data_IF_604381366652
#
_entry.id   IF_604381366652
#
_cell.length_a   1.000
_cell.length_b   1.000
_cell.length_c   1.000
_cell.angle_alpha   90.00
_cell.angle_beta   90.00
_cell.angle_gamma   90.00
#
_symmetry.space_group_name_H-M   'P 1'
#
loop_
_entity.id
_entity.type
_entity.pdbx_description
1 polymer ?
#
# COMPACT_ATOMS: atom_id res chain seq x y z
N UNK A 1 -44.17 -10.12 -53.99
CA UNK A 1 -43.32 -10.47 -53.78
C UNK A 1 -42.25 -9.39 -53.03
N UNK A 2 -41.90 -9.23 -51.62
CA UNK A 2 -41.50 -8.04 -50.76
C UNK A 2 -40.16 -9.20 -50.64
N UNK A 3 -38.83 -7.83 -50.99
CA UNK A 3 -37.63 -8.43 -50.29
C UNK A 3 -37.24 -8.77 -48.90
N UNK A 4 -36.87 -9.91 -48.31
CA UNK A 4 -36.65 -9.30 -46.59
C UNK A 4 -35.09 -9.31 -46.21
N UNK A 5 -34.93 -7.91 -45.94
CA UNK A 5 -33.65 -7.36 -45.66
C UNK A 5 -32.92 -7.92 -44.43
N UNK A 6 -31.50 -8.69 -44.58
CA UNK A 6 -31.40 -9.55 -43.57
C UNK A 6 -30.70 -8.87 -42.62
N UNK A 7 -31.16 -8.76 -41.43
CA UNK A 7 -30.93 -8.41 -40.30
C UNK A 7 -29.31 -8.61 -39.76
N UNK A 8 -28.31 -7.66 -39.79
CA UNK A 8 -27.01 -8.19 -40.11
C UNK A 8 -26.90 -8.13 -38.53
N UNK A 9 -26.72 -9.29 -37.25
CA UNK A 9 -26.56 -9.14 -36.20
C UNK A 9 -24.96 -8.85 -35.70
N UNK A 10 -24.31 -7.74 -35.87
CA UNK A 10 -23.12 -7.17 -35.14
C UNK A 10 -22.93 -7.49 -33.73
N UNK A 11 -22.09 -8.43 -33.39
CA UNK A 11 -22.22 -8.29 -32.13
C UNK A 11 -20.98 -7.54 -31.77
N UNK A 12 -21.36 -6.61 -31.04
CA UNK A 12 -20.51 -5.72 -30.54
C UNK A 12 -19.65 -6.62 -28.93
N UNK A 13 -18.54 -6.68 -29.37
CA UNK A 13 -17.66 -7.46 -28.06
C UNK A 13 -17.46 -6.34 -27.46
N UNK A 14 -18.27 -6.13 -26.68
CA UNK A 14 -17.39 -5.13 -25.35
C UNK A 14 -16.37 -5.10 -24.98
N UNK A 15 -15.44 -4.57 -25.10
CA UNK A 15 -14.00 -4.86 -24.09
C UNK A 15 -14.30 -4.15 -23.06
N UNK A 16 -15.21 -4.77 -21.70
CA UNK A 16 -14.57 -4.61 -20.71
C UNK A 16 -13.23 -4.30 -20.27
N UNK A 17 -13.43 -2.92 -20.17
CA UNK A 17 -11.42 -2.42 -19.65
C UNK A 17 -11.38 -2.69 -18.33
N UNK A 18 -10.29 -3.56 -17.84
CA UNK A 18 -10.06 -4.66 -16.88
C UNK A 18 -9.44 -3.13 -15.60
N UNK A 19 -10.34 -3.81 -14.62
CA UNK A 19 -10.81 -2.24 -13.67
C UNK A 19 -9.08 -2.52 -13.20
N UNK A 20 -8.18 -1.51 -13.30
CA UNK A 20 -6.85 -1.27 -12.08
C UNK A 20 -6.54 -1.03 -11.28
N UNK A 21 -7.38 -0.06 -10.60
CA UNK A 21 -7.24 0.26 -8.87
C UNK A 21 -8.93 0.63 -8.60
N UNK A 22 -9.30 1.08 -7.32
CA UNK A 22 -10.47 1.17 -6.94
C UNK A 22 -10.07 2.54 -6.71
N UNK A 23 -11.35 3.62 -6.28
CA UNK A 23 -11.30 4.78 -5.95
C UNK A 23 -11.92 4.56 -4.45
N UNK A 24 -11.64 5.14 -3.42
CA UNK A 24 -11.74 5.20 -1.92
C UNK A 24 -13.27 5.22 -1.58
N UNK A 25 -14.04 6.27 -2.25
CA UNK A 25 -15.81 6.08 -2.02
C UNK A 25 -16.30 5.25 -2.67
N UNK A 26 -15.85 4.18 -3.32
CA UNK A 26 -16.46 2.63 -3.98
C UNK A 26 -15.87 1.72 -3.01
N UNK A 27 -15.21 1.72 -1.91
CA UNK A 27 -15.09 1.07 -0.82
C UNK A 27 -16.05 1.01 0.28
N UNK A 28 -16.28 -0.09 0.60
CA UNK A 28 -16.90 -0.35 2.09
C UNK A 28 -16.17 0.44 3.56
N UNK A 29 -17.23 0.95 4.10
CA UNK A 29 -16.53 2.01 5.22
C UNK A 29 -17.18 1.13 6.56
N UNK A 30 -15.76 1.09 7.50
CA UNK A 30 -16.23 0.60 8.50
C UNK A 30 -16.91 1.54 10.01
N UNK A 31 -18.01 1.45 10.41
CA UNK A 31 -18.03 2.28 11.51
C UNK A 31 -18.15 3.57 11.27
N UNK A 32 -18.40 4.01 10.16
CA UNK A 32 -18.80 5.13 9.03
C UNK A 32 -17.64 6.33 9.42
N UNK A 33 -16.75 5.91 9.64
CA UNK A 33 -14.63 6.63 9.36
C UNK A 33 -14.82 6.12 8.13
N UNK A 34 -14.38 6.92 6.85
CA UNK A 34 -13.87 7.01 6.06
C UNK A 34 -12.33 6.37 5.96
N UNK A 35 -11.62 6.43 7.27
CA UNK A 35 -10.33 5.93 7.03
C UNK A 35 -10.66 4.59 7.60
N UNK A 36 -11.15 3.97 8.00
CA UNK A 36 -11.75 2.34 7.65
C UNK A 36 -11.99 1.77 6.97
N UNK A 37 -11.88 2.16 5.40
CA UNK A 37 -11.45 1.96 4.20
C UNK A 37 -11.80 0.11 4.51
N UNK A 38 -12.16 -0.79 3.49
CA UNK A 38 -12.03 -2.08 3.59
C UNK A 38 -11.73 -2.02 2.17
N UNK A 39 -10.15 -2.75 1.96
CA UNK A 39 -9.53 -2.78 0.44
C UNK A 39 -10.03 -4.34 -0.17
N UNK A 40 -10.16 -4.40 -1.24
CA UNK A 40 -10.44 -5.49 -2.00
C UNK A 40 -9.41 -6.76 -2.02
N UNK A 41 -9.51 -8.14 -2.34
CA UNK A 41 -7.89 -8.65 -2.45
C UNK A 41 -8.22 -10.46 -3.02
N UNK A 42 -7.65 -10.62 -3.24
CA UNK A 42 -6.47 -10.46 -3.83
C UNK A 42 -6.32 -9.40 -5.47
N UNK A 43 -5.29 -8.57 -5.99
CA UNK A 43 -5.07 -7.74 -6.71
C UNK A 43 -4.90 -8.74 -8.03
N UNK A 44 -5.87 -9.20 -9.19
CA UNK A 44 -5.82 -9.97 -9.90
C UNK A 44 -4.67 -9.39 -11.23
N UNK A 45 -3.53 -8.65 -11.11
CA UNK A 45 -2.27 -8.41 -11.94
C UNK A 45 -1.52 -9.78 -12.34
N UNK A 46 -1.37 -9.62 -13.73
CA UNK A 46 -0.20 -10.30 -14.26
C UNK A 46 1.22 -10.67 -13.97
N UNK A 47 1.68 -9.65 -13.35
CA UNK A 47 2.77 -9.42 -12.61
C UNK A 47 3.25 -9.54 -11.25
N UNK A 48 1.94 -9.72 -10.45
CA UNK A 48 1.52 -9.58 -8.96
C UNK A 48 1.78 -10.87 -8.34
N UNK A 49 2.45 -11.58 -8.08
CA UNK A 49 2.09 -12.99 -7.81
C UNK A 49 1.48 -13.38 -6.13
N UNK A 50 1.00 -14.01 -6.11
CA UNK A 50 0.67 -14.82 -4.50
C UNK A 50 1.92 -16.07 -4.69
N UNK A 51 2.40 -15.61 -3.33
CA UNK A 51 3.49 -15.91 -2.18
C UNK A 51 3.30 -17.36 -1.94
N UNK A 52 3.67 -18.56 -2.46
CA UNK A 52 2.78 -19.59 -1.23
C UNK A 52 4.14 -19.63 0.14
N UNK A 53 4.24 -19.28 1.37
CA UNK A 53 5.18 -19.45 2.23
C UNK A 53 4.79 -19.34 3.78
N UNK A 54 5.37 -19.98 4.20
CA UNK A 54 4.80 -20.14 6.42
C UNK A 54 5.48 -19.18 6.72
N UNK A 55 6.47 -18.39 6.14
CA UNK A 55 7.65 -17.80 6.73
C UNK A 55 6.75 -16.08 7.52
N UNK A 56 7.24 -15.65 9.03
CA UNK A 56 6.42 -14.47 8.91
C UNK A 56 6.84 -13.67 8.70
N UNK A 57 7.31 -13.51 7.52
CA UNK A 57 8.06 -12.28 6.65
C UNK A 57 7.26 -11.77 5.52
N UNK A 58 7.07 -10.91 5.18
CA UNK A 58 6.64 -10.52 3.34
C UNK A 58 7.62 -10.54 2.75
N UNK A 59 7.49 -11.71 1.81
CA UNK A 59 8.53 -11.86 0.84
C UNK A 59 8.87 -10.99 -0.07
N UNK A 60 9.97 -10.43 -0.43
CA UNK A 60 10.83 -9.94 -1.51
C UNK A 60 10.16 -9.78 -3.08
N UNK A 61 9.99 -11.15 -3.05
CA UNK A 61 9.51 -11.26 -4.22
C UNK A 61 7.53 -11.73 -4.57
N UNK A 62 7.21 -11.20 -3.39
CA UNK A 62 6.12 -10.60 -3.65
C UNK A 62 6.04 -9.00 -3.91
N UNK A 63 6.76 -8.56 -2.96
CA UNK A 63 6.15 -6.98 -3.02
C UNK A 63 6.92 -6.24 -4.12
N UNK A 64 8.52 -7.12 -4.47
CA UNK A 64 9.17 -5.81 -5.65
C UNK A 64 7.93 -5.96 -7.24
N UNK A 65 7.49 -7.14 -7.15
CA UNK A 65 6.57 -7.16 -8.27
C UNK A 65 5.40 -6.50 -7.96
N UNK A 66 5.22 -6.17 -6.83
CA UNK A 66 4.02 -5.34 -7.04
C UNK A 66 4.12 -3.98 -6.91
N UNK A 67 5.16 -3.58 -6.46
CA UNK A 67 5.42 -2.04 -6.16
C UNK A 67 6.37 -1.75 -7.69
N UNK A 68 6.80 -2.60 -8.80
CA UNK A 68 6.76 -2.25 -10.17
C UNK A 68 5.69 -1.95 -10.54
N UNK A 69 4.68 -3.09 -10.35
CA UNK A 69 3.25 -3.10 -11.26
C UNK A 69 2.72 -1.50 -10.64
N UNK A 70 2.55 -0.83 -9.20
CA UNK A 70 1.75 0.34 -8.77
C UNK A 70 2.58 1.10 -9.61
N UNK A 71 4.10 1.66 -10.22
CA UNK A 71 4.58 2.56 -10.92
C UNK A 71 4.14 2.32 -11.94
N UNK A 72 3.64 1.37 -12.97
CA UNK A 72 3.03 1.22 -13.73
C UNK A 72 1.85 1.97 -14.13
N UNK A 73 0.80 2.16 -13.13
CA UNK A 73 -0.49 2.54 -12.73
C UNK A 73 -0.64 4.29 -13.28
N UNK A 74 -1.54 4.21 -14.56
CA UNK A 74 -1.60 6.17 -14.44
C UNK A 74 -1.24 6.99 -13.58
N UNK A 75 -0.81 7.70 -13.82
CA UNK A 75 0.04 9.10 -12.79
C UNK A 75 0.94 8.81 -11.98
N UNK A 76 1.21 7.58 -11.67
CA UNK A 76 2.00 6.73 -10.44
C UNK A 76 3.34 7.38 -10.71
N UNK A 77 4.20 7.61 -11.55
CA UNK A 77 5.24 7.92 -12.18
C UNK A 77 5.60 9.15 -13.12
N UNK A 78 6.83 9.76 -12.89
CA UNK A 78 7.10 10.60 -14.02
C UNK A 78 6.43 11.81 -13.57
N UNK A 79 5.32 12.51 -12.36
CA UNK A 79 4.38 13.30 -12.71
C UNK A 79 4.18 14.37 -12.25
N UNK A 80 5.30 15.22 -12.15
CA UNK A 80 5.96 15.87 -11.46
C UNK A 80 6.27 16.45 -12.71
N UNK A 81 5.49 18.12 -12.56
CA UNK A 81 5.80 19.77 -13.26
C UNK A 81 7.40 19.68 -13.34
N UNK A 82 7.93 19.40 -14.29
CA UNK A 82 9.58 20.03 -14.80
C UNK A 82 9.97 21.26 -14.30
N UNK A 83 9.29 22.34 -14.01
CA UNK A 83 9.64 23.76 -13.71
C UNK A 83 9.32 23.88 -12.20
N UNK A 84 8.40 23.96 -11.89
CA UNK A 84 8.20 24.19 -10.35
C UNK A 84 8.00 22.72 -9.23
N UNK A 85 8.40 21.37 -10.09
CA UNK A 85 8.87 20.56 -9.05
C UNK A 85 7.71 19.85 -8.12
N UNK A 86 6.27 20.58 -8.39
CA UNK A 86 4.92 19.91 -7.97
C UNK A 86 4.21 18.95 -8.33
N UNK A 87 3.76 18.13 -7.89
CA UNK A 87 2.87 17.34 -8.77
C UNK A 87 1.87 17.52 -9.40
N UNK A 88 2.16 17.37 -11.05
CA UNK A 88 0.68 17.74 -11.57
C UNK A 88 -0.57 17.08 -11.33
N UNK A 89 -1.42 17.86 -12.21
CA UNK A 89 -3.04 17.13 -11.74
C UNK A 89 -3.39 16.03 -11.87
N UNK A 90 -2.14 14.58 -13.36
CA UNK A 90 -2.39 13.84 -13.22
C UNK A 90 -1.46 12.91 -12.17
N UNK A 91 -0.98 13.63 -11.43
CA UNK A 91 -0.04 12.75 -10.57
C UNK A 91 -1.13 12.34 -9.20
N UNK A 92 -0.97 10.61 -9.24
CA UNK A 92 -1.38 9.76 -8.31
C UNK A 92 -0.50 8.91 -7.54
N UNK A 93 -0.95 9.02 -6.42
CA UNK A 93 -0.83 7.70 -5.32
C UNK A 93 -1.33 6.73 -5.01
N UNK A 94 -1.13 5.37 -5.28
CA UNK A 94 -1.63 4.26 -5.06
C UNK A 94 -1.43 3.47 -3.86
N UNK A 95 -2.41 3.38 -2.59
CA UNK A 95 -1.53 2.44 -1.64
C UNK A 95 -2.26 0.58 -1.98
N UNK A 96 -1.66 -0.11 -1.55
CA UNK A 96 -1.65 -1.58 -1.38
C UNK A 96 -1.51 -1.78 0.37
N UNK A 97 -2.56 -3.16 0.61
CA UNK A 97 -2.25 -3.58 1.80
C UNK A 97 -1.50 -4.99 2.00
N UNK A 98 -0.43 -5.04 2.62
CA UNK A 98 0.15 -6.02 2.58
C UNK A 98 -0.37 -7.32 3.24
N UNK A 99 -1.14 -8.79 2.98
CA UNK A 99 -1.66 -9.90 4.19
C UNK A 99 -1.55 -10.98 3.94
N UNK A 100 -1.60 -11.99 4.56
CA UNK A 100 -1.46 -13.61 4.51
C UNK A 100 -2.51 -14.35 4.80
N UNK A 101 -2.72 -14.94 3.99
CA UNK A 101 -3.88 -16.23 4.50
C UNK A 101 -3.12 -17.07 5.06
N UNK A 102 -3.73 -18.19 5.48
CA UNK A 102 -3.09 -19.81 5.98
C UNK A 102 -2.00 -20.15 5.40
N UNK A 103 -2.01 -19.79 3.76
CA UNK A 103 -0.82 -20.88 2.97
C UNK A 103 -0.15 -19.93 2.28
N UNK A 104 -0.67 -18.45 2.31
CA UNK A 104 0.39 -17.49 1.30
C UNK A 104 0.74 -16.31 1.49
N UNK A 105 1.33 -15.45 0.75
CA UNK A 105 0.98 -14.05 1.05
C UNK A 105 0.67 -13.22 -0.36
N UNK A 106 -0.16 -12.18 -0.12
CA UNK A 106 -1.14 -11.36 -1.10
C UNK A 106 -1.05 -10.17 -0.98
N UNK A 107 -1.71 -9.23 -1.68
CA UNK A 107 -1.89 -7.85 -2.16
C UNK A 107 -2.84 -7.22 -2.07
N UNK A 108 -3.88 -6.30 -1.01
CA UNK A 108 -5.13 -6.10 -1.71
C UNK A 108 -4.75 -5.38 -3.30
N UNK A 109 -6.24 -4.91 -4.02
CA UNK A 109 -6.70 -3.56 -5.12
C UNK A 109 -5.64 -2.57 -4.81
N UNK A 110 -5.25 -1.84 -5.67
CA UNK A 110 -4.70 -0.67 -5.45
C UNK A 110 -5.93 0.51 -5.21
N UNK A 111 -5.78 1.37 -3.71
CA UNK A 111 -6.66 2.31 -3.55
C UNK A 111 -5.91 3.72 -3.92
N UNK A 112 -7.02 4.60 -5.43
CA UNK A 112 -6.39 5.36 -5.71
C UNK A 112 -6.17 6.68 -4.74
N UNK A 113 -5.35 7.45 -4.78
CA UNK A 113 -5.48 8.88 -4.33
C UNK A 113 -4.64 10.28 -4.84
N UNK A 114 -5.89 11.22 -5.62
CA UNK A 114 -5.04 12.02 -6.47
C UNK A 114 -4.54 13.03 -5.50
N UNK A 115 -3.03 13.58 -5.48
CA UNK A 115 -2.28 14.26 -4.84
C UNK A 115 -3.33 15.57 -4.56
N UNK A 116 -3.71 16.12 -5.39
CA UNK A 116 -4.14 17.95 -5.40
C UNK A 116 -5.24 17.77 -4.31
N UNK A 117 -6.21 16.83 -4.57
CA UNK A 117 -7.48 16.94 -3.56
C UNK A 117 -7.69 16.28 -2.32
N UNK A 118 -7.22 15.50 -1.62
CA UNK A 118 -6.96 15.39 -0.67
C UNK A 118 -5.54 15.37 0.24
N UNK A 119 -4.66 14.99 -0.16
CA UNK A 119 -3.09 14.57 -0.13
C UNK A 119 -3.00 13.40 -0.48
N UNK A 120 -1.95 12.56 0.03
CA UNK A 120 -1.55 11.91 -0.25
C UNK A 120 -1.99 10.50 -0.35
N UNK A 121 -2.25 9.59 -1.19
CA UNK A 121 -3.17 7.44 -0.89
C UNK A 121 -3.13 7.97 0.56
N UNK A 122 -4.37 6.98 0.96
CA UNK A 122 -4.85 6.70 2.09
C UNK A 122 -4.75 4.91 2.12
N UNK A 123 -3.95 4.42 3.24
CA UNK A 123 -4.41 3.15 3.18
C UNK A 123 -5.46 2.63 3.68
N UNK A 124 -5.94 1.45 3.50
CA UNK A 124 -7.33 0.85 3.60
C UNK A 124 -7.33 0.42 5.48
N UNK A 125 -7.79 1.34 5.96
CA UNK A 125 -7.02 0.68 7.89
C UNK A 125 -8.71 -0.08 8.48
N UNK A 126 -9.29 -0.52 7.24
CA UNK A 126 -11.05 -1.41 7.45
C UNK A 126 -10.00 -2.99 7.51
N UNK A 127 -8.97 -3.17 6.67
CA UNK A 127 -8.32 -4.16 6.02
C UNK A 127 -8.59 -4.96 5.05
N UNK A 128 -8.60 -5.92 4.78
CA UNK A 128 -9.19 -6.39 3.14
C UNK A 128 -10.16 -7.64 3.00
N UNK A 129 -10.83 -7.37 2.53
CA UNK A 129 -11.88 -8.41 1.99
C UNK A 129 -11.19 -9.27 1.14
N UNK A 130 -10.98 -10.03 1.51
CA UNK A 130 -10.43 -11.60 1.06
C UNK A 130 -10.80 -11.86 -0.05
N UNK A 131 -10.79 -12.47 -1.05
CA UNK A 131 -12.67 -13.10 -1.99
C UNK A 131 -12.47 -14.42 -1.45
N UNK A 132 -11.62 -15.17 -1.12
CA UNK A 132 -11.44 -16.59 -0.16
C UNK A 132 -11.81 -16.78 0.62
N UNK A 133 -11.07 -15.62 1.83
CA UNK A 133 -11.14 -15.80 3.22
C UNK A 133 -11.69 -14.89 3.98
N UNK A 134 -12.49 -13.39 3.38
CA UNK A 134 -13.13 -12.77 3.83
C UNK A 134 -12.33 -11.70 4.72
N UNK A 135 -13.30 -10.83 5.54
CA UNK A 135 -12.71 -9.45 5.86
C UNK A 135 -11.59 -9.49 7.23
N UNK A 136 -11.68 -10.53 7.65
CA UNK A 136 -10.54 -10.75 9.04
C UNK A 136 -9.01 -10.90 8.99
N UNK A 137 -8.78 -10.78 7.64
CA UNK A 137 -7.66 -10.27 7.15
C UNK A 137 -5.98 -10.14 8.38
N UNK A 138 -5.27 -10.97 8.36
CA UNK A 138 -3.55 -10.63 9.09
C UNK A 138 -3.43 -9.67 8.34
N UNK A 139 -2.73 -8.57 8.19
CA UNK A 139 -2.19 -6.87 7.94
C UNK A 139 -0.71 -6.88 8.06
N UNK A 140 0.34 -7.16 7.00
CA UNK A 140 1.14 -7.00 8.05
C UNK A 140 2.29 -5.30 7.55
N UNK A 141 1.10 -5.04 7.18
CA UNK A 141 1.79 -3.14 6.27
C UNK A 141 1.49 -2.80 5.22
N UNK A 142 1.85 -1.76 4.97
CA UNK A 142 1.40 -1.10 3.30
C UNK A 142 2.07 -0.47 2.44
N UNK A 143 2.21 -0.49 1.28
CA UNK A 143 2.73 -0.47 -0.20
C UNK A 143 2.61 1.17 -0.53
N UNK A 144 3.49 2.32 -0.88
CA UNK A 144 2.70 2.85 -1.92
C UNK A 144 4.13 3.27 -2.97
N UNK A 145 3.61 4.25 -3.83
CA UNK A 145 4.52 5.25 -4.66
C UNK A 145 4.46 6.31 -4.14
N UNK A 146 5.57 7.20 -4.83
CA UNK A 146 5.57 8.73 -4.95
C UNK A 146 5.57 9.29 -6.64
N UNK A 147 4.95 9.70 -6.95
CA UNK A 147 4.75 10.11 -8.53
C UNK A 147 5.41 11.23 -8.99
N UNK A 148 6.17 11.98 -7.79
CA UNK A 148 7.29 12.79 -8.17
C UNK A 148 8.71 12.57 -7.86
N UNK A 149 8.85 11.18 -7.73
CA UNK A 149 10.09 10.67 -7.74
C UNK A 149 10.40 11.02 -5.73
N UNK A 150 10.43 11.65 -5.23
CA UNK A 150 10.50 11.86 -3.87
C UNK A 150 10.76 10.82 -3.33
N UNK A 151 12.08 10.80 -2.13
CA UNK A 151 11.99 9.64 -1.11
C UNK A 151 11.08 9.79 -0.20
N UNK A 152 11.09 8.87 0.92
CA UNK A 152 10.40 8.49 2.08
C UNK A 152 10.13 9.92 2.80
N UNK A 153 9.17 10.12 3.25
CA UNK A 153 8.60 11.01 3.79
C UNK A 153 8.14 11.26 5.11
N UNK A 154 8.48 11.99 6.40
CA UNK A 154 8.03 11.63 7.88
C UNK A 154 6.44 11.62 7.95
N UNK A 155 5.47 11.39 7.11
CA UNK A 155 4.18 11.03 7.13
C UNK A 155 4.12 9.42 6.27
N UNK A 156 4.60 8.99 5.86
CA UNK A 156 4.96 7.82 5.25
C UNK A 156 5.49 6.81 6.56
N UNK A 157 6.22 7.15 7.54
CA UNK A 157 6.72 6.92 8.71
C UNK A 157 5.79 6.38 10.00
N UNK A 158 4.59 6.85 9.32
CA UNK A 158 3.28 6.69 10.38
C UNK A 158 2.36 5.85 9.95
N UNK A 159 2.43 5.38 9.15
CA UNK A 159 1.97 4.47 8.22
C UNK A 159 2.01 2.89 9.00
N UNK A 160 0.88 2.10 9.78
CA UNK A 160 0.72 1.02 9.93
C UNK A 160 -0.40 0.96 10.33
N UNK A 161 -0.68 -0.79 10.22
CA UNK A 161 -2.15 -1.59 10.74
C UNK A 161 -2.83 -0.83 11.74
N UNK A 162 -3.71 -0.76 11.26
CA UNK A 162 -4.77 -0.52 12.82
C UNK A 162 -5.74 -1.88 12.98
N UNK A 163 -6.48 -1.72 14.31
CA UNK A 163 -6.98 -3.21 14.78
C UNK A 163 -7.68 -2.63 15.57
N UNK A 164 -9.44 -3.04 16.07
CA UNK A 164 -10.07 -2.58 17.26
C UNK A 164 -9.85 -2.67 17.91
N UNK A 165 -9.94 -2.09 19.46
CA UNK A 165 -9.89 -2.51 20.95
C UNK A 165 -11.29 -3.43 21.25
N UNK A 166 -11.12 -4.25 22.57
CA UNK A 166 -12.41 -5.28 22.89
C UNK A 166 -13.48 -3.86 23.65
N UNK A 167 -12.67 -2.33 24.18
CA UNK A 167 -13.31 -1.74 24.88
C UNK A 167 -14.43 -0.50 23.46
N UNK A 168 -14.08 -1.17 22.31
CA UNK A 168 -13.76 -0.25 20.90
C UNK A 168 -12.84 1.08 20.65
N UNK A 169 -12.96 1.75 19.63
CA UNK A 169 -12.46 2.48 19.03
C UNK A 169 -10.90 1.48 18.55
N UNK A 170 -10.18 2.50 17.25
CA UNK A 170 -9.21 1.93 16.70
C UNK A 170 -8.02 2.86 16.70
N UNK A 171 -6.71 1.73 17.36
CA UNK A 171 -5.32 2.00 16.96
C UNK A 171 -4.29 1.37 16.23
N UNK A 172 -3.55 2.53 16.13
CA UNK A 172 -2.32 1.94 15.44
C UNK A 172 -1.36 0.95 15.88
N UNK A 173 -1.36 0.09 15.22
CA UNK A 173 -0.16 -0.81 16.04
C UNK A 173 1.05 -0.99 14.67
N UNK A 174 2.25 -1.24 15.34
CA UNK A 174 3.38 -1.15 15.01
C UNK A 174 3.85 -3.03 14.37
N UNK A 175 2.49 -3.60 14.43
CA UNK A 175 2.52 -5.05 14.42
C UNK A 175 2.02 -5.76 13.56
N UNK A 176 2.16 -6.70 12.74
CA UNK A 176 0.78 -7.50 12.21
C UNK A 176 -0.65 -7.85 12.83
N UNK A 177 -1.76 -7.36 12.47
CA UNK A 177 -2.68 -7.69 12.82
C UNK A 177 -3.87 -7.97 12.06
N UNK A 178 -5.01 -8.06 12.69
CA UNK A 178 -5.93 -8.55 12.07
C UNK A 178 -7.35 -7.17 12.44
N UNK A 179 -8.16 -6.71 11.87
CA UNK A 179 -9.32 -5.91 11.94
C UNK A 179 -9.77 -6.08 13.25
N UNK A 180 -10.11 -7.03 13.96
CA UNK A 180 -10.53 -7.43 15.00
C UNK A 180 -10.29 -7.50 16.27
N UNK A 181 -8.94 -7.31 15.99
CA UNK A 181 -7.92 -6.74 17.30
C UNK A 181 -6.52 -7.60 17.46
N UNK A 182 -6.39 -8.86 16.86
CA UNK A 182 -6.12 -9.64 17.11
C UNK A 182 -4.23 -9.60 16.33
N UNK A 183 -3.37 -9.34 17.51
CA UNK A 183 -1.91 -9.04 17.00
C UNK A 183 -1.39 -10.78 16.64
N UNK A 184 -0.75 -10.92 15.81
CA UNK A 184 -0.20 -12.24 14.83
C UNK A 184 1.20 -12.21 15.34
N UNK A 185 1.23 -13.44 15.96
CA UNK A 185 2.63 -14.23 16.50
C UNK A 185 2.87 -15.07 15.12
N UNK A 186 4.37 -15.42 15.50
CA UNK A 186 5.25 -16.05 15.05
C UNK A 186 5.24 -17.54 15.70
N UNK A 187 5.86 -19.00 15.08
CA UNK A 187 5.62 -19.74 15.44
C UNK A 187 6.31 -20.07 16.97
N UNK A 188 7.15 -19.00 17.32
CA UNK A 188 8.01 -19.07 18.71
C UNK A 188 7.36 -18.10 19.53
N UNK A 189 5.70 -17.88 19.02
CA UNK A 189 4.91 -16.59 20.16
C UNK A 189 5.48 -15.17 20.26
N UNK A 190 6.12 -14.89 18.88
CA UNK A 190 7.14 -13.44 18.99
C UNK A 190 6.08 -12.64 18.24
N UNK A 191 5.61 -11.06 18.30
CA UNK A 191 4.93 -10.30 18.03
C UNK A 191 5.69 -10.26 16.31
N UNK A 192 4.63 -10.13 15.63
CA UNK A 192 5.37 -10.03 13.98
C UNK A 192 5.31 -8.92 13.24
N UNK A 193 6.89 -8.04 13.55
CA UNK A 193 6.66 -6.73 12.84
C UNK A 193 5.84 -6.63 11.88
N UNK A 194 4.99 -5.13 11.65
CA UNK A 194 5.18 -4.53 10.50
C UNK A 194 5.96 -3.52 9.63
N UNK A 195 5.30 -3.84 9.05
CA UNK A 195 6.54 -3.16 7.68
C UNK A 195 5.71 -1.42 6.68
N UNK A 196 6.24 -0.88 5.95
CA UNK A 196 5.85 0.33 5.15
C UNK A 196 7.06 0.24 3.90
N UNK A 197 6.49 0.09 2.96
CA UNK A 197 7.20 0.40 1.27
C UNK A 197 7.34 0.99 0.79
N UNK A 198 7.81 1.90 -0.05
CA UNK A 198 7.70 2.85 -0.98
C UNK A 198 8.35 2.91 -1.93
N UNK A 199 7.47 2.61 -3.54
CA UNK A 199 8.10 2.71 -4.93
C UNK A 199 7.74 4.26 -5.41
N UNK A 200 9.47 4.82 -5.43
CA UNK A 200 9.72 6.07 -6.32
C UNK A 200 10.87 6.27 -7.40
N UNK A 201 11.05 7.03 -7.62
CA UNK A 201 11.82 7.69 -9.29
C UNK A 201 11.27 7.77 -10.29
N UNK A 202 12.03 7.42 -11.50
CA UNK A 202 11.71 7.32 -12.75
C UNK A 202 11.34 5.99 -13.29
N UNK A 203 10.12 5.73 -13.71
CA UNK A 203 9.86 4.42 -14.43
C UNK A 203 10.63 3.47 -14.82
N UNK A 204 11.54 3.78 -15.56
CA UNK A 204 13.06 3.10 -16.16
C UNK A 204 14.22 2.87 -15.18
N UNK A 205 14.24 3.60 -13.88
CA UNK A 205 15.01 3.65 -12.85
C UNK A 205 13.91 3.62 -11.29
N UNK A 206 13.66 2.85 -11.28
CA UNK A 206 12.81 2.98 -10.09
C UNK A 206 13.66 2.55 -8.88
N UNK A 207 13.77 3.24 -7.90
CA UNK A 207 13.88 2.92 -6.12
C UNK A 207 12.43 2.47 -5.62
N UNK A 208 13.35 1.45 -4.55
CA UNK A 208 12.44 0.61 -3.58
C UNK A 208 13.16 1.06 -2.37
N UNK A 209 12.44 1.83 -0.87
CA UNK A 209 12.41 1.68 0.15
C UNK A 209 11.63 0.70 1.07
N UNK A 210 12.20 0.34 2.31
CA UNK A 210 11.15 -0.10 3.52
C UNK A 210 11.73 0.19 4.42
N UNK A 211 11.04 0.75 5.24
CA UNK A 211 10.99 1.13 7.32
C UNK A 211 10.20 0.20 7.78
N UNK A 212 11.04 0.11 9.09
CA UNK A 212 10.38 -0.93 10.30
C UNK A 212 9.55 0.10 11.82
N UNK A 213 8.84 -0.50 12.49
CA UNK A 213 8.42 0.22 13.54
C UNK A 213 9.95 1.00 14.12
N UNK A 214 11.26 0.95 14.18
CA UNK A 214 12.20 1.42 15.25
C UNK A 214 12.48 2.37 13.73
N UNK A 215 11.96 2.93 12.98
CA UNK A 215 12.48 3.67 11.70
C UNK A 215 13.84 3.70 11.00
N UNK A 216 14.39 1.88 11.19
CA UNK A 216 15.57 1.73 10.06
C UNK A 216 14.09 1.77 9.20
N UNK A 217 15.41 2.49 7.99
CA UNK A 217 14.94 2.55 6.57
C UNK A 217 16.12 1.73 5.64
N UNK A 218 15.37 1.07 4.74
CA UNK A 218 16.25 0.17 3.54
C UNK A 218 16.01 0.64 2.36
N UNK A 219 17.25 0.51 1.37
CA UNK A 219 16.89 0.84 0.12
C UNK A 219 17.16 -0.62 -0.70
N UNK A 220 16.70 -0.83 -1.78
CA UNK A 220 16.80 -2.48 -2.47
C UNK A 220 17.91 -1.76 -3.31
N UNK A 221 18.66 -2.51 -3.48
CA UNK A 221 19.41 -2.71 -4.36
C UNK A 221 19.79 -4.21 -5.36
N UNK A 222 20.04 -3.58 -6.70
CA UNK A 222 19.85 -5.25 -7.51
C UNK A 222 20.94 -6.01 -7.37
N UNK A 223 22.28 -5.08 -7.19
CA UNK A 223 23.32 -5.85 -7.25
C UNK A 223 23.94 -5.09 -5.88
N UNK A 224 24.57 -6.04 -5.01
CA UNK A 224 24.15 -7.21 -4.59
C UNK A 224 22.98 -7.64 -4.31
N UNK A 225 21.67 -8.71 -4.65
CA UNK A 225 20.18 -8.37 -4.84
C UNK A 225 20.04 -8.48 -3.15
N UNK A 226 19.35 -7.08 -2.65
CA UNK A 226 19.10 -7.21 -1.41
C UNK A 226 18.79 -5.74 -0.40
N UNK A 227 18.43 -5.17 0.22
CA UNK A 227 17.95 -4.24 1.30
C UNK A 227 19.13 -3.26 2.00
N UNK A 228 19.59 -2.64 1.35
CA UNK A 228 20.88 -1.95 2.36
C UNK A 228 20.18 -1.25 3.15
N UNK A 229 20.44 -1.05 4.53
CA UNK A 229 19.90 0.44 5.47
C UNK A 229 21.12 1.83 4.57
N UNK A 230 20.25 2.44 4.45
CA UNK A 230 20.43 3.98 4.50
C UNK A 230 19.89 4.98 5.33
N UNK A 231 19.06 4.63 6.21
CA UNK A 231 18.71 5.68 7.37
C UNK A 231 18.17 4.79 8.88
N UNK A 232 17.94 6.02 9.39
CA UNK A 232 17.35 5.70 10.51
C UNK A 232 17.17 6.68 11.01
N UNK A 233 15.04 6.62 10.96
CA UNK A 233 14.58 7.97 11.62
C UNK A 233 13.92 7.71 13.11
N UNK A 234 14.38 8.74 13.81
CA UNK A 234 14.19 8.58 15.19
C UNK A 234 12.57 9.27 15.03
N UNK A 235 11.92 7.82 16.06
CA UNK A 235 10.85 8.00 16.37
C UNK A 235 10.60 9.38 17.09
N UNK A 236 9.09 10.02 16.75
CA UNK A 236 8.60 11.78 16.93
C UNK A 236 8.78 11.66 18.94
N UNK A 237 8.75 12.86 19.00
CA UNK A 237 8.29 13.09 20.68
C UNK A 237 6.82 11.76 20.74
N UNK A 238 7.15 11.55 21.89
CA UNK A 238 5.56 10.37 22.67
C UNK A 238 5.07 11.51 22.98
N UNK A 239 3.44 10.72 22.85
CA UNK A 239 2.32 10.83 23.00
C UNK A 239 2.24 11.98 24.25
N UNK A 240 1.89 12.94 24.40
CA UNK A 240 1.57 13.73 25.92
C UNK A 240 0.50 14.59 25.91
N UNK A 241 0.63 15.21 27.12
CA UNK A 241 -0.84 16.28 27.32
C UNK A 241 -1.32 17.19 26.40
N UNK A 242 -0.51 17.36 25.51
CA UNK A 242 -0.89 19.15 24.61
C UNK A 242 0.00 18.16 23.40
N UNK A 243 -0.19 17.10 23.00
CA UNK A 243 0.50 16.48 22.08
C UNK A 243 -0.50 15.00 21.77
N UNK A 244 -1.29 14.61 21.77
CA UNK A 244 -2.18 13.33 21.95
C UNK A 244 -1.62 12.29 20.85
N UNK A 245 -1.26 12.34 19.52
CA UNK A 245 -0.98 11.89 18.39
C UNK A 245 0.89 11.30 18.57
N UNK A 246 1.63 12.45 19.73
CA UNK A 246 3.30 12.68 20.17
C UNK A 246 3.55 13.10 18.60
N UNK A 247 4.86 13.60 18.45
CA UNK A 247 5.01 14.16 16.85
C UNK A 247 5.82 13.37 15.69
N UNK A 248 6.06 13.70 14.57
CA UNK A 248 6.21 13.05 13.65
C UNK A 248 7.33 12.25 13.94
N UNK A 249 8.34 11.33 13.25
CA UNK A 249 9.86 10.78 13.47
C UNK A 249 10.16 11.63 12.77
N UNK A 250 11.47 12.12 13.09
CA UNK A 250 12.45 12.95 12.80
C UNK A 250 13.48 12.01 11.97
N UNK A 251 13.25 11.96 10.65
CA UNK A 251 14.41 11.40 9.97
C UNK A 251 15.51 12.79 9.70
N UNK A 252 16.94 11.39 9.88
CA UNK A 252 17.57 12.66 9.83
C UNK A 252 17.90 11.97 7.73
N UNK A 253 17.85 12.73 6.83
CA UNK A 253 17.79 12.35 5.23
C UNK A 253 19.75 11.75 5.05
N UNK A 254 19.68 10.94 4.45
CA UNK A 254 20.51 10.37 3.89
C UNK A 254 21.71 11.56 3.45
N UNK A 255 22.63 11.93 3.44
CA UNK A 255 23.43 13.16 2.49
C UNK A 255 23.44 12.54 1.35
N UNK A 256 22.56 12.77 0.50
CA UNK A 256 22.71 12.37 -0.93
C UNK A 256 23.86 12.51 -1.60
N UNK A 257 25.29 12.65 -1.99
CA UNK A 257 25.86 13.66 -3.10
C UNK A 257 25.56 13.04 -4.46
#
# INVERSE_FOLDING_TARGET
>A
MRPAIPLVLITAWACTSSKLYFLRTELPILEEDPNLAVAPGPWKHPDVPIVISDAAIVPDDLILPALKALMALPGATDACDPNSKRPRRDAVEYCVTLYKTPHDWRVSWPVRGLVDEQGACFPAYGGVDDEDFGRDMPIFGFAHNHPCGTPVSSRDLKVFPAMRLEQGGWVVVTYGATPSGRLIRDSRGELVPAWGWLATGHQDSPRFYKWNQTGRMYRWSEEPRGWDAVSTCQPGTPPGPLSPRGGPPECVPALQW
#
